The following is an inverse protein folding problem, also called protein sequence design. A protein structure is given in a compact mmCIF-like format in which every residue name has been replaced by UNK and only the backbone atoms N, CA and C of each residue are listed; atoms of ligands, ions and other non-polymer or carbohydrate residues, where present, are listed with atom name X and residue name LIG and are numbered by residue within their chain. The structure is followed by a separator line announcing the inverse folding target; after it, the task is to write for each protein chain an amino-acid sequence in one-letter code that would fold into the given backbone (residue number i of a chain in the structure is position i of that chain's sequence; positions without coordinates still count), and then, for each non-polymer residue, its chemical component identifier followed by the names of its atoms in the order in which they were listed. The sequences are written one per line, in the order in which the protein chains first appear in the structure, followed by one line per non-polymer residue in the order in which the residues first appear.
data_IF_258418931595
#
_entry.id   IF_258418931595
#
_cell.length_a   1.000
_cell.length_b   1.000
_cell.length_c   1.000
_cell.angle_alpha   90.00
_cell.angle_beta   90.00
_cell.angle_gamma   90.00
#
_symmetry.space_group_name_H-M   'P 1'
#
loop_
_entity.id
_entity.type
_entity.pdbx_description
1 polymer ?
#
# COMPACT_ATOMS: atom_id res chain seq x y z
N UNK A 1 4.78 5.80 6.41
CA UNK A 1 4.29 5.84 5.14
C UNK A 1 3.84 4.38 4.94
N UNK A 2 2.88 3.98 4.42
CA UNK A 2 2.20 2.84 3.56
C UNK A 2 2.23 2.86 1.73
N UNK A 3 3.36 1.98 1.50
CA UNK A 3 3.66 1.79 0.18
C UNK A 3 2.99 1.03 -0.97
N UNK A 4 2.22 1.69 -1.81
CA UNK A 4 1.38 1.51 -2.32
C UNK A 4 1.55 1.44 -3.51
N UNK A 5 1.33 0.21 -4.71
CA UNK A 5 1.72 -0.21 -5.92
C UNK A 5 0.69 0.10 -6.77
N UNK A 6 0.42 1.08 -7.06
CA UNK A 6 -0.96 0.97 -8.28
C UNK A 6 -0.69 0.57 -9.49
N UNK A 7 -1.53 -0.65 -10.37
CA UNK A 7 -1.13 -1.03 -11.77
C UNK A 7 -2.50 -1.04 -12.44
N UNK A 8 -2.11 -0.17 -13.70
CA UNK A 8 -3.51 0.44 -14.13
C UNK A 8 -2.65 0.79 -15.87
N UNK A 9 -3.32 -0.24 -16.75
CA UNK A 9 -2.90 0.98 -17.91
C UNK A 9 -3.72 2.09 -18.61
N UNK A 10 -3.89 2.76 -17.91
CA UNK A 10 -4.41 4.30 -17.88
C UNK A 10 -3.56 4.89 -16.74
N UNK A 11 -2.76 5.92 -17.67
CA UNK A 11 -2.19 6.39 -16.43
C UNK A 11 -2.56 7.61 -16.13
N UNK A 12 -3.59 8.19 -16.15
CA UNK A 12 -4.17 9.53 -16.08
C UNK A 12 -4.96 8.97 -14.44
N UNK A 13 -5.46 7.61 -14.97
CA UNK A 13 -6.17 7.29 -13.84
C UNK A 13 -5.03 6.41 -12.60
N UNK A 14 -4.29 6.09 -12.95
CA UNK A 14 -3.24 5.80 -11.79
C UNK A 14 -2.33 6.99 -11.63
N UNK A 15 -2.30 7.91 -11.68
CA UNK A 15 -1.86 9.08 -11.41
C UNK A 15 -2.85 10.27 -10.29
N UNK A 16 -4.25 9.90 -10.94
CA UNK A 16 -5.20 10.41 -9.98
C UNK A 16 -5.16 10.05 -8.75
N UNK A 17 -5.09 8.32 -8.86
CA UNK A 17 -5.23 7.61 -7.44
C UNK A 17 -4.02 8.12 -6.79
N UNK A 18 -2.51 8.00 -7.87
CA UNK A 18 -1.60 8.58 -6.74
C UNK A 18 -1.30 9.70 -5.89
N UNK A 19 -1.55 10.96 -6.85
CA UNK A 19 -1.92 12.21 -5.92
C UNK A 19 -2.90 12.11 -4.68
N UNK A 20 -4.11 11.71 -5.02
CA UNK A 20 -4.93 11.64 -4.30
C UNK A 20 -4.84 10.95 -2.59
N UNK A 21 -4.05 9.24 -2.68
CA UNK A 21 -3.57 9.13 -2.09
C UNK A 21 -2.36 9.29 -1.32
N UNK A 22 -1.39 10.39 -2.21
CA UNK A 22 -0.08 11.21 -1.36
C UNK A 22 -0.85 12.57 -0.91
N UNK A 23 -1.82 12.76 -1.09
CA UNK A 23 -2.00 14.41 -0.48
C UNK A 23 -2.83 14.08 1.04
N UNK A 24 -3.25 12.33 1.37
CA UNK A 24 -3.28 12.34 2.74
C UNK A 24 -2.34 12.36 3.82
N UNK A 25 -0.67 12.09 2.86
CA UNK A 25 0.36 12.38 3.65
C UNK A 25 0.55 10.83 4.55
N UNK A 26 -0.02 9.89 4.07
CA UNK A 26 -0.07 8.67 5.02
C UNK A 26 0.86 7.31 3.81
N UNK A 27 0.30 7.82 2.41
CA UNK A 27 0.62 6.45 1.39
C UNK A 27 1.93 7.22 0.48
N UNK A 28 2.64 6.25 0.31
CA UNK A 28 3.52 6.52 -0.79
C UNK A 28 3.17 5.41 -2.15
N UNK A 29 2.87 6.30 -3.33
CA UNK A 29 2.11 5.39 -4.08
C UNK A 29 3.40 5.26 -5.23
N UNK A 30 3.68 4.16 -5.53
CA UNK A 30 4.22 3.85 -6.81
C UNK A 30 3.22 3.18 -8.23
N UNK A 31 3.73 4.01 -9.40
CA UNK A 31 2.70 3.58 -10.44
C UNK A 31 3.48 2.21 -11.18
N UNK A 32 2.67 1.48 -11.87
CA UNK A 32 3.04 0.58 -13.20
C UNK A 32 1.98 0.64 -14.45
N UNK A 33 2.48 0.86 -15.23
CA UNK A 33 0.62 0.65 -16.22
C UNK A 33 1.00 -0.94 -17.30
N UNK A 34 2.28 -1.60 -16.48
CA UNK A 34 2.19 -3.30 -17.41
C UNK A 34 2.24 -4.17 -15.93
N UNK A 35 1.69 -5.64 -16.24
CA UNK A 35 2.45 -6.54 -15.46
C UNK A 35 3.97 -6.61 -15.21
N UNK A 36 4.19 -6.76 -16.53
CA UNK A 36 5.89 -6.79 -16.03
C UNK A 36 6.50 -5.70 -15.51
N UNK A 37 6.24 -4.61 -15.64
CA UNK A 37 6.53 -3.61 -14.77
C UNK A 37 6.67 -3.44 -13.19
N UNK A 38 4.97 -3.71 -13.11
CA UNK A 38 4.84 -4.16 -11.61
C UNK A 38 5.91 -5.27 -10.92
N UNK A 39 5.73 -6.71 -11.59
CA UNK A 39 6.18 -7.49 -11.19
C UNK A 39 8.18 -7.06 -11.19
N UNK A 40 8.65 -6.27 -12.14
CA UNK A 40 10.12 -5.91 -12.08
C UNK A 40 10.31 -4.92 -10.64
N UNK A 41 9.07 -3.95 -10.45
CA UNK A 41 9.23 -2.93 -9.51
C UNK A 41 9.15 -3.65 -7.97
N UNK A 42 8.02 -4.69 -8.19
CA UNK A 42 7.98 -5.35 -6.74
C UNK A 42 9.08 -6.54 -6.59
N UNK A 43 10.01 -7.16 -7.33
CA UNK A 43 10.92 -7.40 -6.90
C UNK A 43 12.40 -6.72 -6.27
N UNK A 44 12.45 -5.26 -6.71
CA UNK A 44 13.68 -4.86 -6.51
C UNK A 44 12.95 -3.62 -5.22
N UNK A 45 11.54 -3.35 -4.66
CA UNK A 45 11.05 -2.64 -3.59
C UNK A 45 9.73 -3.74 -2.58
N UNK A 46 9.40 -3.66 -1.54
CA UNK A 46 8.48 -4.37 -0.87
C UNK A 46 7.49 -3.31 -0.91
N UNK A 47 5.97 -3.81 -0.91
CA UNK A 47 4.63 -3.15 -0.64
C UNK A 47 3.79 -3.54 0.38
N UNK A 48 3.29 -2.87 1.05
CA UNK A 48 1.90 -2.61 1.85
C UNK A 48 0.78 -3.23 1.65
N UNK A 49 0.62 -2.53 0.31
CA UNK A 49 -0.39 -3.22 -0.94
C UNK A 49 -0.64 -3.26 -1.98
N UNK A 50 -0.96 -3.91 -3.00
CA UNK A 50 -1.00 -3.80 -4.34
C UNK A 50 -2.37 -3.41 -4.77
N UNK A 51 -2.61 -3.07 -5.87
CA UNK A 51 -3.76 -2.16 -6.37
C UNK A 51 -4.01 -2.56 -7.89
N UNK A 52 -4.51 -3.90 -8.35
CA UNK A 52 -3.88 -4.18 -9.36
C UNK A 52 -5.19 -3.98 -10.30
N UNK A 53 -5.58 -3.86 -11.76
CA UNK A 53 -6.33 -3.65 -12.64
C UNK A 53 -6.56 -5.16 -13.07
N UNK A 54 -7.98 -5.55 -13.57
CA UNK A 54 -8.05 -7.25 -13.62
C UNK A 54 -7.65 -7.34 -15.42
N UNK A 55 -7.80 -6.72 -16.32
CA UNK A 55 -7.74 -6.58 -17.55
C UNK A 55 -6.23 -6.02 -18.50
N UNK A 56 -4.79 -6.49 -17.97
CA UNK A 56 -3.89 -6.51 -18.03
C UNK A 56 -3.55 -6.97 -19.52
N UNK A 57 -2.87 -6.44 -20.64
CA UNK A 57 -2.69 -6.93 -21.88
C UNK A 57 -1.33 -8.26 -21.68
N UNK A 58 -0.73 -8.22 -21.27
CA UNK A 58 0.47 -8.25 -20.64
C UNK A 58 0.62 -9.59 -20.12
N UNK A 59 -0.45 -9.80 -19.13
CA UNK A 59 -0.59 -10.77 -18.12
C UNK A 59 -2.25 -11.09 -18.17
N UNK A 60 -2.83 -12.32 -17.59
CA UNK A 60 -3.23 -12.75 -16.68
C UNK A 60 -3.26 -12.51 -15.05
N UNK A 61 -4.71 -11.83 -14.92
CA UNK A 61 -4.52 -11.26 -13.31
C UNK A 61 -4.48 -12.42 -12.71
N UNK A 62 -4.48 -13.52 -12.85
CA UNK A 62 -3.66 -15.32 -12.22
C UNK A 62 -2.59 -15.01 -11.87
N UNK A 63 -1.73 -15.13 -13.22
CA UNK A 63 -0.26 -15.25 -13.39
C UNK A 63 0.43 -13.94 -12.82
N UNK A 64 -0.50 -12.83 -12.89
CA UNK A 64 0.11 -11.40 -12.18
C UNK A 64 0.23 -12.21 -10.56
N UNK A 65 -1.03 -11.83 -9.97
CA UNK A 65 -1.16 -12.35 -8.03
C UNK A 65 -0.15 -13.58 -7.96
N UNK A 66 -0.25 -14.74 -8.82
CA UNK A 66 0.87 -15.93 -8.54
C UNK A 66 2.07 -15.39 -8.44
N UNK A 67 2.47 -14.41 -9.48
CA UNK A 67 4.13 -14.03 -9.69
C UNK A 67 4.35 -13.39 -8.52
N UNK A 68 3.05 -11.89 -8.16
CA UNK A 68 3.60 -10.86 -7.53
C UNK A 68 3.68 -11.44 -5.93
N UNK A 69 2.85 -12.80 -5.48
CA UNK A 69 2.95 -13.67 -4.16
C UNK A 69 3.83 -14.41 -4.12
N UNK A 70 4.52 -15.23 -5.22
CA UNK A 70 5.82 -15.32 -5.21
C UNK A 70 6.92 -14.90 -4.65
N UNK A 71 7.21 -13.11 -5.21
CA UNK A 71 8.44 -12.53 -5.12
C UNK A 71 7.95 -11.70 -3.63
N UNK A 72 6.47 -11.86 -2.78
CA UNK A 72 6.23 -11.54 -1.73
C UNK A 72 4.43 -12.02 -0.83
N UNK A 73 5.46 -12.98 -0.58
CA UNK A 73 4.57 -14.26 0.14
C UNK A 73 3.09 -13.45 0.53
N UNK A 74 3.35 -12.89 1.43
CA UNK A 74 2.31 -11.76 2.31
C UNK A 74 1.76 -10.72 1.79
N UNK A 75 1.93 -10.45 0.53
CA UNK A 75 1.68 -8.89 -0.17
C UNK A 75 -0.21 -8.93 -0.21
N UNK A 76 -0.98 -7.93 0.26
CA UNK A 76 -2.17 -7.67 0.07
C UNK A 76 -2.40 -7.17 -1.48
N UNK A 77 -3.07 -8.08 -2.02
CA UNK A 77 -3.64 -7.60 -3.39
C UNK A 77 -5.03 -7.24 -3.37
N UNK A 78 -5.14 -5.94 -3.79
CA UNK A 78 -6.94 -5.53 -4.26
C UNK A 78 -6.89 -5.60 -5.51
N UNK A 79 -7.84 -5.89 -6.63
CA UNK A 79 -8.12 -5.50 -7.76
C UNK A 79 -9.41 -4.85 -8.08
N UNK A 80 -8.73 -4.21 -9.30
CA UNK A 80 -9.76 -2.86 -10.09
C UNK A 80 -10.71 -3.62 -11.09
N UNK A 81 -10.83 -3.82 -11.10
CA UNK A 81 -12.55 -4.01 -12.32
C UNK A 81 -12.48 -3.37 -13.56
N UNK A 82 -12.35 -3.08 -14.82
CA UNK A 82 -12.82 -2.02 -15.57
C UNK A 82 -14.41 -1.65 -15.94
N UNK A 83 -14.54 -0.28 -16.62
CA UNK A 83 -15.45 0.35 -16.71
C UNK A 83 -16.77 -1.10 -17.06
N UNK A 84 -17.73 -1.24 -16.36
CA UNK A 84 -18.74 -2.14 -16.92
C UNK A 84 -18.52 -3.42 -16.79
N UNK A 85 -17.36 -3.56 -15.93
CA UNK A 85 -17.63 -5.10 -15.19
C UNK A 85 -17.84 -4.59 -13.67
N UNK A 86 -18.83 -6.09 -13.32
CA UNK A 86 -19.47 -5.80 -11.65
C UNK A 86 -19.07 -6.86 -10.89
N UNK A 87 -18.14 -7.95 -11.68
CA UNK A 87 -17.32 -8.85 -10.88
C UNK A 87 -16.53 -9.47 -11.88
N UNK A 88 -15.40 -10.07 -10.39
CA UNK A 88 -14.23 -11.07 -11.13
C UNK A 88 -15.26 -12.34 -11.88
N UNK A 89 -14.65 -13.28 -12.92
CA UNK A 89 -15.03 -14.06 -13.73
C UNK A 89 -14.98 -15.20 -12.68
N UNK A 90 -15.55 -16.48 -12.46
CA UNK A 90 -15.75 -17.76 -11.72
C UNK A 90 -14.83 -17.56 -11.54
N UNK A 91 -13.94 -18.19 -12.38
CA UNK A 91 -12.35 -18.78 -11.91
C UNK A 91 -11.70 -17.96 -11.06
N UNK A 92 -11.76 -16.63 -10.90
CA UNK A 92 -11.35 -15.46 -10.15
C UNK A 92 -11.67 -15.44 -8.77
N UNK A 93 -12.63 -15.90 -8.52
CA UNK A 93 -13.35 -16.08 -7.28
C UNK A 93 -12.49 -16.94 -6.41
N UNK A 94 -11.89 -17.83 -7.13
CA UNK A 94 -10.71 -18.71 -5.99
C UNK A 94 -9.38 -17.91 -5.92
N UNK A 95 -9.38 -16.37 -6.36
CA UNK A 95 -8.14 -15.74 -6.54
C UNK A 95 -8.20 -15.04 -4.70
N UNK A 96 -6.99 -15.68 -3.93
CA UNK A 96 -7.19 -14.86 -2.57
C UNK A 96 -6.61 -13.62 -2.78
N UNK A 97 -8.01 -12.40 -2.82
CA UNK A 97 -7.22 -11.19 -2.67
C UNK A 97 -8.06 -10.73 -1.67
N UNK A 98 -7.42 -9.42 -0.99
CA UNK A 98 -8.47 -8.99 -0.01
C UNK A 98 -9.10 -7.39 -0.09
N UNK A 99 -9.40 -6.96 -1.61
CA UNK A 99 -10.77 -6.29 -2.14
C UNK A 99 -11.03 -6.49 -3.39
N UNK A 100 -12.02 -6.18 -3.96
CA UNK A 100 -12.28 -5.99 -5.62
C UNK A 100 -13.10 -4.24 -5.13
N UNK A 101 -12.45 -3.66 -6.15
CA UNK A 101 -12.62 -2.12 -6.41
C UNK A 101 -13.31 -2.75 -7.92
N UNK A 102 -14.28 -1.42 -8.49
CA UNK A 102 -14.63 -1.01 -10.08
C UNK A 102 -14.90 0.84 -9.88
N UNK A 103 -14.51 0.71 -11.30
CA UNK A 103 -14.62 1.53 -12.39
C UNK A 103 -16.01 2.24 -12.48
N UNK A 104 -16.16 3.37 -12.19
CA UNK A 104 -15.77 4.86 -11.52
C UNK A 104 -15.41 4.46 -9.97
N UNK A 105 -14.24 4.91 -9.35
CA UNK A 105 -13.99 4.65 -8.04
C UNK A 105 -14.21 6.19 -7.41
N UNK A 106 -14.79 6.03 -6.23
CA UNK A 106 -15.13 6.98 -5.56
C UNK A 106 -13.63 7.01 -4.86
N UNK A 107 -12.89 7.81 -4.59
CA UNK A 107 -11.20 8.35 -4.26
C UNK A 107 -11.63 8.31 -2.90
N UNK A 108 -12.70 9.60 -2.39
CA UNK A 108 -12.19 9.55 -0.61
C UNK A 108 -13.16 8.16 -0.09
N UNK A 109 -13.14 6.77 -0.41
CA UNK A 109 -13.44 5.88 0.08
C UNK A 109 -12.25 4.92 -0.53
N UNK A 110 -11.40 5.29 -1.02
CA UNK A 110 -10.05 4.10 -1.53
C UNK A 110 -9.39 4.21 -0.50
N UNK A 111 -9.21 5.10 0.58
CA UNK A 111 -8.37 5.59 1.89
C UNK A 111 -9.11 3.91 2.58
N UNK A 112 -10.05 3.98 2.96
CA UNK A 112 -10.72 3.23 4.05
C UNK A 112 -10.93 2.17 3.44
N UNK A 113 -11.11 1.61 2.02
CA UNK A 113 -10.85 0.13 1.55
C UNK A 113 -9.43 -0.25 1.55
N UNK A 114 -8.56 0.36 1.75
CA UNK A 114 -7.09 0.10 1.68
C UNK A 114 -7.08 -0.27 2.98
N UNK A 115 -7.15 0.21 4.21
CA UNK A 115 -7.47 -0.06 5.49
C UNK A 115 -8.14 -1.49 5.58
N UNK A 116 -8.90 -1.01 5.19
CA UNK A 116 -9.95 -2.33 5.26
C UNK A 116 -9.06 -3.90 4.88
N UNK A 117 -8.54 -4.09 3.72
CA UNK A 117 -8.12 -4.66 2.97
C UNK A 117 -6.67 -5.31 3.50
N UNK A 118 -5.82 -4.25 4.35
CA UNK A 118 -4.80 -4.61 5.33
C UNK A 118 -4.93 -5.54 5.95
N UNK A 119 -6.52 -5.22 6.77
CA UNK A 119 -6.76 -5.96 8.13
C UNK A 119 -6.96 -8.02 7.53
N UNK A 120 -7.20 -8.00 6.26
CA UNK A 120 -7.60 -9.38 5.88
C UNK A 120 -6.41 -10.48 5.84
N UNK A 121 -6.34 -11.69 6.21
CA UNK A 121 -5.54 -12.30 5.90
C UNK A 121 -4.97 -12.89 4.80
N UNK A 122 -3.96 -13.12 3.96
CA UNK A 122 -3.07 -13.56 3.07
C UNK A 122 -2.58 -14.84 3.19
N UNK A 123 -3.28 -15.70 2.40
CA UNK A 123 -3.19 -17.27 2.37
C UNK A 123 -3.14 -18.11 3.61
N UNK A 124 -4.31 -17.52 4.34
CA UNK A 124 -5.05 -17.90 5.66
C UNK A 124 -3.98 -17.36 7.19
N UNK A 125 -2.99 -16.51 6.47
CA UNK A 125 -1.90 -15.94 7.53
C UNK A 125 -2.34 -14.27 7.94
N UNK A 126 -3.11 -14.26 9.43
CA UNK A 126 -3.46 -12.90 9.58
C UNK A 126 -2.40 -11.91 9.68
N UNK A 127 -2.52 -10.78 9.32
CA UNK A 127 -1.36 -9.80 8.66
C UNK A 127 -0.88 -9.75 10.32
N UNK A 128 0.57 -9.00 10.49
CA UNK A 128 1.37 -9.17 11.02
C UNK A 128 0.74 -8.17 11.89
N UNK A 129 0.43 -7.30 13.16
CA UNK A 129 -0.23 -6.19 13.29
C UNK A 129 1.03 -5.34 13.23
N UNK A 130 1.55 -5.00 12.51
CA UNK A 130 2.64 -3.70 12.60
C UNK A 130 1.60 -2.53 13.70
N UNK A 131 2.40 -2.62 14.68
CA UNK A 131 1.88 -1.24 15.30
C UNK A 131 1.94 0.24 14.35
N UNK A 132 0.66 0.92 14.10
CA UNK A 132 0.80 2.27 13.62
C UNK A 132 1.63 3.05 14.99
N UNK A 133 2.62 3.29 14.72
CA UNK A 133 3.70 4.07 15.46
C UNK A 133 2.80 5.29 15.38
N UNK A 134 2.49 6.57 16.50
CA UNK A 134 1.74 7.50 16.27
C UNK A 134 2.77 8.35 15.39
N UNK A 135 2.95 9.33 14.29
CA UNK A 135 3.89 9.92 13.67
C UNK A 135 4.35 11.19 15.27
N UNK A 136 5.45 10.92 15.67
CA UNK A 136 5.99 12.13 16.45
C UNK A 136 6.64 11.41 17.94
N UNK A 137 7.24 10.32 18.38
CA UNK A 137 8.08 10.28 19.59
C UNK A 137 9.66 9.87 19.18
N UNK A 138 10.15 10.64 18.24
CA UNK A 138 11.56 11.11 18.27
C UNK A 138 12.10 12.64 18.16
N UNK A 139 11.56 12.73 19.28
CA UNK A 139 12.77 13.65 20.21
C UNK A 139 13.28 13.50 20.94
N UNK A 140 14.84 13.68 20.55
CA UNK A 140 15.77 13.67 22.35
C UNK A 140 15.32 14.84 22.55
N UNK A 141 15.13 14.37 24.18
CA UNK A 141 14.82 15.13 25.09
C UNK A 141 15.95 16.25 25.46
N UNK A 142 16.07 17.30 25.42
CA UNK A 142 17.16 18.41 25.86
C UNK A 142 17.49 18.12 27.37
N UNK A 143 18.88 17.86 27.15
CA UNK A 143 19.75 17.53 28.84
C UNK A 143 19.08 18.90 29.29
N UNK A 144 18.98 18.51 30.48
CA UNK A 144 18.80 19.69 31.70
C UNK A 144 20.26 20.87 31.65
N UNK A 145 20.10 22.16 31.55
CA UNK A 145 20.93 22.92 31.91
C UNK A 145 21.83 22.65 32.89
N UNK A 146 23.15 22.85 33.41
CA UNK A 146 23.86 22.91 34.41
C UNK A 146 23.66 24.06 35.41
N UNK A 147 23.12 23.87 36.64
CA UNK A 147 22.90 25.12 37.37
C UNK A 147 24.37 25.59 37.62
N UNK A 148 24.26 27.16 37.85
CA UNK A 148 25.65 27.55 38.29
C UNK A 148 25.82 27.24 39.68
N UNK A 149 27.25 27.63 39.61
CA UNK A 149 28.38 27.02 41.34
C UNK A 149 28.11 28.59 41.95
N UNK A 150 27.41 28.23 42.90
CA UNK A 150 27.68 30.00 43.79
C UNK A 150 28.97 29.89 44.56
N UNK A 151 29.72 30.68 44.82
CA UNK A 151 30.85 31.19 45.32
C UNK A 151 30.53 30.93 46.77
N UNK A 152 31.63 30.10 47.72
CA UNK A 152 32.05 30.43 48.86
C UNK A 152 33.30 30.83 49.12
N UNK A 153 33.11 32.59 49.93
CA UNK A 153 34.17 32.68 50.53
C UNK A 153 34.55 31.97 51.84
N UNK A 154 35.84 31.93 51.94
CA UNK A 154 36.76 31.77 53.33
C UNK A 154 38.48 31.49 52.64
N UNK A 155 39.44 32.27 52.97
CA UNK A 155 39.68 32.62 53.92
C UNK A 155 41.31 33.78 54.06
#
# INVERSE_FOLDING_TARGET
MLKVLVVDPNPSFAAMIQQVLEETRLFQVTVASTGAEAISIASRESFDIVILESSLEDFSLRDAVTVLRRTQPYLPIMVILPFGEQALPDAAKYFDVQGILSKPLYIPELQSQIEEALTKPVNGVAPASRPIQPPGANHPTPRPPRSPACPSLAR
#
